data_IF_920871050766
#
_entry.id   IF_920871050766
#
_cell.length_a   1.000
_cell.length_b   1.000
_cell.length_c   1.000
_cell.angle_alpha   90.00
_cell.angle_beta   90.00
_cell.angle_gamma   90.00
#
_symmetry.space_group_name_H-M   'P 1'
#
loop_
_entity.id
_entity.type
_entity.pdbx_description
1 polymer ?
#
# COMPACT_ATOMS: atom_id res chain seq x y z
N UNK A 1 16.43 -27.86 -0.11
CA UNK A 1 18.13 -27.67 -1.03
C UNK A 1 18.57 -26.24 -1.35
N UNK A 2 19.57 -25.80 -0.84
CA UNK A 2 20.16 -24.86 -0.94
C UNK A 2 21.57 -25.15 -2.39
N UNK A 3 21.05 -24.43 -3.33
CA UNK A 3 21.92 -24.33 -4.65
C UNK A 3 23.09 -23.48 -4.40
N UNK A 4 24.50 -23.60 -4.54
CA UNK A 4 25.78 -22.82 -4.54
C UNK A 4 25.92 -22.48 -5.42
N UNK A 5 25.31 -21.69 -6.04
CA UNK A 5 25.60 -20.58 -6.76
C UNK A 5 26.23 -19.17 -6.67
N UNK A 6 26.88 -18.75 -7.51
CA UNK A 6 28.20 -17.53 -6.79
C UNK A 6 28.20 -16.75 -8.23
N UNK A 7 28.02 -15.21 -8.08
CA UNK A 7 27.97 -13.83 -8.91
C UNK A 7 29.37 -14.26 -10.03
N UNK A 8 29.32 -14.19 -11.14
CA UNK A 8 30.41 -14.53 -12.17
C UNK A 8 30.44 -16.04 -12.35
N UNK A 9 29.57 -16.83 -11.86
CA UNK A 9 29.64 -18.58 -12.24
C UNK A 9 29.25 -18.77 -13.61
N UNK A 10 29.58 -19.46 -14.34
CA UNK A 10 28.99 -20.13 -15.75
C UNK A 10 28.39 -21.34 -15.30
N UNK A 11 27.15 -21.47 -16.20
CA UNK A 11 26.26 -22.23 -15.62
C UNK A 11 24.98 -22.40 -16.41
N UNK A 12 24.89 -23.69 -16.40
CA UNK A 12 23.88 -24.33 -17.28
C UNK A 12 22.86 -24.95 -16.37
N UNK A 13 21.77 -24.54 -16.31
CA UNK A 13 20.17 -24.54 -15.90
C UNK A 13 19.43 -25.50 -16.53
N UNK A 14 18.96 -26.33 -16.28
CA UNK A 14 17.62 -27.10 -16.37
C UNK A 14 16.60 -26.79 -15.53
N UNK A 15 15.60 -26.10 -15.76
CA UNK A 15 14.23 -25.79 -15.45
C UNK A 15 12.93 -26.11 -15.97
N UNK A 16 11.85 -26.30 -14.97
CA UNK A 16 10.63 -26.10 -15.73
C UNK A 16 10.14 -25.44 -15.70
N UNK A 17 8.97 -24.73 -16.24
CA UNK A 17 8.43 -23.13 -15.98
C UNK A 17 6.95 -23.58 -17.27
N UNK A 18 5.66 -23.59 -16.01
CA UNK A 18 4.48 -23.57 -16.59
C UNK A 18 4.12 -25.50 -17.09
N UNK A 19 5.12 -26.31 -16.67
CA UNK A 19 4.79 -27.14 -17.72
C UNK A 19 5.52 -27.51 -18.61
N UNK A 20 7.02 -27.23 -19.13
CA UNK A 20 7.62 -26.80 -20.42
C UNK A 20 8.94 -26.92 -19.53
N UNK A 21 9.99 -27.96 -19.74
CA UNK A 21 11.21 -27.98 -19.76
C UNK A 21 11.96 -26.93 -20.45
N UNK A 22 12.98 -26.21 -19.94
CA UNK A 22 13.66 -25.21 -20.34
C UNK A 22 15.32 -25.03 -19.88
N UNK A 23 16.29 -25.36 -21.12
CA UNK A 23 17.61 -25.17 -20.45
C UNK A 23 18.25 -24.10 -20.92
N UNK A 24 18.59 -23.18 -20.17
CA UNK A 24 19.77 -21.88 -20.51
C UNK A 24 21.26 -21.97 -19.87
N UNK A 25 22.02 -21.75 -20.70
CA UNK A 25 23.55 -21.76 -20.34
C UNK A 25 24.32 -20.28 -20.55
N UNK A 26 24.67 -20.02 -19.85
CA UNK A 26 25.10 -18.58 -19.06
C UNK A 26 26.01 -18.15 -17.90
N UNK A 27 26.06 -16.52 -17.52
CA UNK A 27 26.81 -16.45 -16.83
C UNK A 27 25.61 -15.19 -15.70
N UNK A 28 26.33 -15.77 -14.25
CA UNK A 28 25.25 -15.62 -12.95
C UNK A 28 25.38 -13.99 -12.60
N UNK A 29 24.29 -13.34 -12.94
CA UNK A 29 24.39 -11.60 -13.11
C UNK A 29 24.15 -11.47 -11.71
N UNK A 30 23.23 -11.86 -10.62
CA UNK A 30 22.82 -11.82 -9.57
C UNK A 30 22.21 -12.79 -8.99
N UNK A 31 22.30 -13.11 -7.96
CA UNK A 31 21.35 -13.99 -6.65
C UNK A 31 20.56 -13.41 -5.28
N UNK A 32 19.68 -13.60 -5.16
CA UNK A 32 18.46 -13.59 -4.36
C UNK A 32 17.94 -14.32 -3.58
N UNK A 33 17.13 -14.30 -2.98
CA UNK A 33 16.76 -15.49 -2.10
C UNK A 33 15.34 -16.23 -2.65
N UNK A 34 14.75 -15.84 -3.05
CA UNK A 34 13.85 -16.60 -4.25
C UNK A 34 14.47 -17.27 -5.63
N UNK A 35 15.35 -16.12 -6.31
CA UNK A 35 15.64 -16.44 -7.57
C UNK A 35 17.08 -15.80 -7.79
N UNK A 36 17.81 -16.13 -8.90
CA UNK A 36 18.69 -15.61 -9.52
C UNK A 36 18.57 -15.01 -10.91
N UNK A 37 19.16 -14.44 -11.39
CA UNK A 37 19.41 -14.05 -12.64
C UNK A 37 20.66 -14.58 -13.46
N UNK A 38 20.51 -14.77 -14.69
CA UNK A 38 21.54 -14.49 -15.67
C UNK A 38 21.26 -14.26 -17.04
N UNK A 39 22.39 -13.79 -17.64
CA UNK A 39 22.93 -13.41 -18.97
C UNK A 39 23.16 -14.66 -19.62
N UNK A 40 22.04 -14.87 -20.69
CA UNK A 40 22.24 -16.03 -21.46
C UNK A 40 23.40 -15.85 -22.41
N UNK A 41 23.54 -17.22 -23.42
CA UNK A 41 24.70 -17.21 -24.31
C UNK A 41 23.82 -16.68 -25.51
N UNK A 42 22.19 -16.67 -25.77
CA UNK A 42 21.78 -16.26 -26.27
C UNK A 42 21.55 -14.47 -26.18
N UNK A 43 22.22 -14.26 -25.35
CA UNK A 43 22.18 -12.62 -24.70
C UNK A 43 20.62 -11.89 -24.77
N UNK A 44 20.11 -12.70 -23.75
CA UNK A 44 19.17 -12.36 -23.05
C UNK A 44 19.41 -12.18 -21.44
N UNK A 45 18.47 -11.88 -20.84
CA UNK A 45 18.40 -11.71 -19.62
C UNK A 45 17.68 -12.74 -18.69
N UNK A 46 17.57 -13.61 -17.91
CA UNK A 46 16.60 -14.67 -17.44
C UNK A 46 16.60 -14.46 -16.26
N UNK A 47 15.62 -14.68 -15.14
CA UNK A 47 15.37 -14.77 -14.20
C UNK A 47 14.63 -16.53 -13.96
N UNK A 48 15.42 -16.82 -13.09
CA UNK A 48 14.88 -18.46 -12.73
C UNK A 48 14.58 -18.37 -11.17
N UNK A 49 13.50 -19.11 -10.75
CA UNK A 49 13.29 -18.98 -10.02
C UNK A 49 13.86 -20.62 -9.20
N UNK A 50 14.11 -20.85 -7.57
CA UNK A 50 14.54 -21.73 -7.54
C UNK A 50 14.09 -22.85 -7.31
N UNK A 51 12.60 -22.82 -6.74
CA UNK A 51 11.32 -23.94 -7.31
C UNK A 51 11.27 -24.67 -8.21
N UNK A 52 11.37 -23.90 -9.92
CA UNK A 52 11.42 -24.22 -10.60
C UNK A 52 12.89 -25.12 -11.43
N UNK A 53 13.90 -25.16 -10.62
CA UNK A 53 15.06 -25.49 -10.74
C UNK A 53 14.74 -27.18 -10.69
N UNK A 54 15.59 -27.79 -11.93
CA UNK A 54 16.00 -29.33 -11.94
C UNK A 54 17.26 -29.63 -11.53
N UNK A 55 18.24 -29.01 -12.45
CA UNK A 55 19.64 -29.32 -12.37
C UNK A 55 20.59 -27.57 -12.45
N UNK A 56 21.42 -27.75 -12.23
CA UNK A 56 22.27 -26.59 -12.10
C UNK A 56 24.16 -27.38 -12.42
N UNK A 57 24.49 -27.24 -13.30
CA UNK A 57 25.94 -27.36 -13.82
C UNK A 57 27.01 -25.99 -13.91
N UNK A 58 27.58 -26.38 -13.68
CA UNK A 58 29.20 -25.23 -14.22
C UNK A 58 29.72 -25.83 -15.34
N UNK A 59 29.87 -24.84 -16.26
CA UNK A 59 30.39 -24.82 -17.13
C UNK A 59 31.42 -24.14 -17.89
N UNK A 60 32.11 -24.70 -18.87
CA UNK A 60 32.86 -23.36 -19.27
C UNK A 60 32.46 -23.29 -20.84
N UNK A 61 32.97 -21.96 -21.15
CA UNK A 61 32.64 -21.48 -22.40
C UNK A 61 33.88 -20.99 -23.68
N UNK A 62 33.68 -21.39 -24.82
CA UNK A 62 34.93 -20.72 -25.42
C UNK A 62 35.57 -19.39 -25.49
N UNK A 63 36.72 -18.80 -25.19
CA UNK A 63 37.27 -17.88 -24.98
C UNK A 63 36.59 -16.66 -25.52
N UNK A 64 36.28 -16.69 -26.84
CA UNK A 64 35.77 -15.77 -27.34
C UNK A 64 34.55 -15.35 -26.81
N UNK A 65 33.34 -16.38 -26.57
CA UNK A 65 32.19 -16.84 -26.29
C UNK A 65 32.17 -15.90 -24.75
N UNK A 66 33.19 -16.32 -23.82
CA UNK A 66 33.16 -16.01 -22.45
C UNK A 66 33.57 -14.21 -22.42
N UNK A 67 34.50 -14.05 -23.24
CA UNK A 67 34.62 -12.81 -23.16
C UNK A 67 33.61 -11.99 -24.15
N UNK A 68 32.63 -12.35 -24.76
CA UNK A 68 31.49 -11.81 -24.95
C UNK A 68 30.50 -11.66 -24.09
N UNK A 69 29.92 -12.82 -23.02
CA UNK A 69 29.03 -12.93 -22.45
C UNK A 69 29.57 -11.94 -20.97
N UNK A 70 30.94 -11.62 -20.67
CA UNK A 70 31.28 -11.37 -19.45
C UNK A 70 31.09 -9.76 -19.97
N UNK A 71 31.51 -9.08 -20.92
CA UNK A 71 31.47 -7.56 -21.82
C UNK A 71 29.81 -7.28 -21.51
N UNK A 72 28.62 -7.92 -21.64
CA UNK A 72 27.28 -8.22 -21.72
C UNK A 72 26.66 -8.18 -20.39
N UNK A 73 27.43 -9.21 -19.61
CA UNK A 73 26.97 -8.98 -18.24
C UNK A 73 27.07 -7.74 -17.15
N UNK A 74 28.61 -6.92 -17.75
CA UNK A 74 28.61 -5.82 -17.52
C UNK A 74 27.32 -4.78 -18.06
N UNK A 75 27.52 -4.55 -19.01
CA UNK A 75 26.79 -4.11 -19.49
C UNK A 75 24.84 -4.00 -18.78
N UNK A 76 24.33 -5.53 -18.41
CA UNK A 76 23.62 -5.03 -17.47
C UNK A 76 23.45 -4.77 -16.40
N UNK A 77 24.72 -5.27 -15.73
CA UNK A 77 24.65 -4.90 -13.99
C UNK A 77 24.47 -3.10 -14.01
N UNK A 78 25.63 -2.68 -15.00
CA UNK A 78 25.12 -1.16 -15.14
C UNK A 78 24.42 -0.51 -15.67
N UNK A 79 23.27 -1.36 -16.52
CA UNK A 79 21.86 -0.97 -16.90
C UNK A 79 20.77 -1.01 -15.67
N UNK A 80 21.05 -1.98 -14.88
CA UNK A 80 20.46 -2.38 -13.16
C UNK A 80 20.64 -1.57 -12.51
N UNK A 81 21.88 -0.81 -12.44
CA UNK A 81 22.28 0.24 -11.44
C UNK A 81 21.70 1.25 -11.48
N UNK A 82 21.92 2.11 -13.00
CA UNK A 82 21.52 3.14 -13.55
C UNK A 82 19.50 3.04 -13.49
N UNK A 83 19.06 1.82 -13.60
CA UNK A 83 17.57 1.57 -13.54
C UNK A 83 17.24 1.83 -12.26
N UNK A 84 18.07 1.48 -11.24
CA UNK A 84 17.70 1.77 -9.66
C UNK A 84 18.06 3.70 -9.20
N UNK A 85 19.12 3.56 -9.85
CA UNK A 85 19.26 5.10 -9.77
C UNK A 85 18.18 6.26 -9.96
N UNK A 86 17.90 5.69 -11.34
CA UNK A 86 16.62 6.49 -11.82
C UNK A 86 15.18 6.52 -10.64
N UNK A 87 14.94 4.95 -10.47
CA UNK A 87 13.74 5.33 -9.26
C UNK A 87 14.28 6.05 -8.09
N UNK A 88 15.56 5.88 -7.54
CA UNK A 88 15.45 6.82 -6.68
C UNK A 88 15.19 8.36 -6.91
N UNK A 89 15.93 8.82 -8.13
CA UNK A 89 15.96 10.11 -8.10
C UNK A 89 14.50 10.53 -8.69
N UNK A 90 13.66 9.54 -9.24
CA UNK A 90 11.79 10.03 -9.43
C UNK A 90 11.36 10.05 -8.01
N UNK A 91 11.88 9.33 -7.01
CA UNK A 91 11.01 9.35 -5.61
C UNK A 91 11.64 10.42 -5.02
N UNK A 92 12.73 11.03 -4.87
CA UNK A 92 13.20 12.58 -3.99
C UNK A 92 12.04 13.54 -5.43
N UNK A 93 12.06 13.72 -6.65
CA UNK A 93 11.53 14.51 -7.21
C UNK A 93 10.31 14.88 -6.68
N UNK A 94 9.75 13.23 -6.56
CA UNK A 94 7.86 13.39 -6.34
C UNK A 94 8.13 14.28 -4.41
N UNK A 95 8.92 13.63 -3.89
CA UNK A 95 9.52 14.48 -2.45
C UNK A 95 8.80 15.93 -2.30
N UNK A 96 10.24 16.26 -3.54
CA UNK A 96 10.67 17.91 -3.80
C UNK A 96 9.63 18.37 -3.87
N UNK A 97 8.95 17.76 -4.76
CA UNK A 97 7.56 18.66 -5.17
C UNK A 97 5.91 18.87 -4.00
N UNK A 98 6.15 17.57 -3.68
CA UNK A 98 5.43 17.56 -1.97
C UNK A 98 5.96 18.67 -1.31
N UNK A 99 7.05 18.41 -1.14
CA UNK A 99 7.60 19.51 -0.08
C UNK A 99 7.90 21.34 -0.66
N UNK A 100 7.23 21.65 -1.77
CA UNK A 100 7.04 22.71 -2.33
C UNK A 100 6.08 23.25 -2.50
N UNK A 101 4.93 22.06 -2.50
CA UNK A 101 3.17 21.97 -2.48
C UNK A 101 2.94 22.49 -1.18
N UNK A 102 3.77 22.07 -0.24
CA UNK A 102 3.40 22.02 1.62
C UNK A 102 3.56 23.43 2.26
N UNK A 103 5.17 24.18 1.52
CA UNK A 103 5.72 25.26 1.61
C UNK A 103 4.66 26.15 0.98
N UNK A 104 4.65 26.34 -0.12
CA UNK A 104 3.24 27.02 -0.85
C UNK A 104 1.88 27.19 -0.25
N UNK A 105 1.94 26.13 0.32
CA UNK A 105 0.44 26.26 1.67
C UNK A 105 0.36 26.73 2.57
N UNK A 106 1.48 25.95 3.09
CA UNK A 106 1.75 26.91 4.49
C UNK A 106 2.23 28.30 4.37
N UNK A 107 2.30 29.16 3.38
CA UNK A 107 2.95 30.79 3.67
C UNK A 107 1.42 31.20 3.21
N UNK A 108 0.45 30.56 3.25
CA UNK A 108 -1.28 31.26 3.18
C UNK A 108 -1.99 29.99 3.54
N UNK A 109 -1.61 29.74 4.67
CA UNK A 109 -2.52 29.00 5.78
C UNK A 109 -3.81 29.50 6.22
N UNK A 110 -4.25 28.27 5.46
CA UNK A 110 -6.25 28.10 6.26
C UNK A 110 -6.39 26.67 6.94
N UNK A 111 -7.37 26.78 7.78
CA UNK A 111 -8.16 25.50 7.81
C UNK A 111 -8.81 24.71 6.77
N UNK A 112 -9.14 25.92 5.80
CA UNK A 112 -10.38 25.25 4.58
C UNK A 112 -9.33 24.52 3.94
N UNK A 113 -8.07 25.44 3.64
CA UNK A 113 -6.61 25.17 2.59
C UNK A 113 -6.51 23.77 3.45
N UNK A 114 -6.45 23.92 4.65
CA UNK A 114 -5.65 22.07 5.14
C UNK A 114 -6.49 20.79 4.73
N UNK A 115 -7.76 20.73 4.41
CA UNK A 115 -9.04 20.47 4.86
C UNK A 115 -8.64 19.92 3.55
N UNK A 116 -8.86 21.13 1.86
CA UNK A 116 -8.61 20.93 0.71
C UNK A 116 -7.18 20.17 0.55
N UNK A 117 -6.16 20.11 1.39
CA UNK A 117 -4.64 19.23 0.88
C UNK A 117 -4.82 17.72 1.37
N UNK A 118 -5.81 17.74 2.57
CA UNK A 118 -5.91 15.99 3.48
C UNK A 118 -6.72 15.35 2.43
N UNK A 119 -7.57 15.95 1.49
CA UNK A 119 -7.93 15.22 0.62
C UNK A 119 -7.45 14.84 -0.72
N UNK A 120 -6.13 16.05 -1.04
CA UNK A 120 -5.27 15.76 -1.84
C UNK A 120 -4.26 14.91 -1.95
N UNK A 121 -3.65 14.78 -0.40
CA UNK A 121 -2.17 14.46 0.02
C UNK A 121 -2.78 12.69 0.76
N UNK A 122 -3.89 12.64 0.82
CA UNK A 122 -4.31 11.25 1.73
C UNK A 122 -5.25 10.23 0.74
N UNK A 123 -4.32 9.24 -0.46
CA UNK A 123 -4.92 8.31 -0.84
C UNK A 123 -6.09 8.22 -0.52
N UNK A 124 -7.17 8.07 -1.76
CA UNK A 124 -8.40 7.18 -1.29
C UNK A 124 -8.61 6.07 -0.58
N UNK A 125 -7.89 4.86 -1.01
CA UNK A 125 -7.19 3.31 0.20
C UNK A 125 -7.51 3.63 1.53
N UNK A 126 -6.97 4.99 1.45
CA UNK A 126 -6.88 5.19 3.28
C UNK A 126 -8.09 6.13 3.71
N UNK A 127 -8.96 6.44 3.06
CA UNK A 127 -10.45 7.13 2.83
C UNK A 127 -11.80 6.06 2.73
N UNK A 128 -11.59 5.09 1.90
CA UNK A 128 -12.40 4.25 2.16
C UNK A 128 -12.17 2.61 1.91
N UNK A 129 -11.74 1.85 3.00
CA UNK A 129 -11.61 0.71 2.87
C UNK A 129 -12.94 -0.30 3.63
N UNK A 130 -12.05 -1.38 3.53
CA UNK A 130 -12.82 -2.57 3.96
C UNK A 130 -12.20 -3.29 5.04
N UNK A 131 -12.71 -3.21 6.41
CA UNK A 131 -11.67 -4.14 7.38
C UNK A 131 -12.85 -5.07 8.33
N UNK A 132 -12.56 -6.54 8.28
CA UNK A 132 -13.69 -7.46 8.46
C UNK A 132 -14.48 -7.78 7.54
N UNK A 133 -15.35 -6.97 8.58
CA UNK A 133 -17.28 -6.92 7.81
C UNK A 133 -17.80 -5.62 8.58
N UNK A 134 -16.50 -4.30 8.75
CA UNK A 134 -17.08 -2.94 8.65
C UNK A 134 -16.77 -2.08 7.74
N UNK A 135 -17.34 -1.54 7.11
CA UNK A 135 -16.90 -0.67 6.27
C UNK A 135 -16.71 1.01 6.91
N UNK A 136 -15.06 1.22 6.23
CA UNK A 136 -15.24 2.55 6.64
C UNK A 136 -14.88 3.70 5.83
N UNK A 137 -15.58 4.77 5.95
CA UNK A 137 -15.18 5.77 4.71
C UNK A 137 -15.00 7.47 5.73
N UNK A 138 -13.85 8.10 5.10
CA UNK A 138 -13.54 8.97 6.14
C UNK A 138 -13.35 10.60 5.57
N UNK A 139 -14.22 11.34 6.03
CA UNK A 139 -14.05 12.32 5.22
C UNK A 139 -13.27 13.76 6.44
N UNK A 140 -12.60 14.89 6.32
CA UNK A 140 -12.14 16.12 6.69
C UNK A 140 -13.48 17.25 6.09
N UNK A 141 -13.41 17.91 7.83
CA UNK A 141 -14.24 19.33 8.02
C UNK A 141 -13.13 20.34 8.55
N UNK A 142 -13.43 21.44 8.35
CA UNK A 142 -13.29 22.10 9.52
C UNK A 142 -14.01 22.39 10.71
N UNK A 143 -12.82 22.15 12.01
CA UNK A 143 -13.20 22.04 13.15
C UNK A 143 -12.98 23.63 14.32
N UNK A 144 -13.93 24.46 13.89
CA UNK A 144 -14.11 25.85 14.40
C UNK A 144 -12.84 26.71 13.97
N UNK A 145 -12.10 27.21 14.95
CA UNK A 145 -10.64 27.66 14.80
C UNK A 145 -9.88 27.02 15.03
N UNK A 146 -10.27 25.97 15.73
CA UNK A 146 -9.51 25.11 16.79
C UNK A 146 -8.19 24.04 15.48
N UNK A 147 -8.99 23.37 14.18
CA UNK A 147 -8.47 22.97 13.45
C UNK A 147 -9.06 21.97 12.85
N UNK A 148 -9.22 20.53 12.23
CA UNK A 148 -9.92 19.76 11.52
C UNK A 148 -10.67 18.64 12.33
N UNK A 149 -11.36 18.13 12.01
CA UNK A 149 -12.21 16.77 12.41
C UNK A 149 -11.92 16.06 11.08
N UNK A 150 -11.44 14.64 11.43
CA UNK A 150 -11.79 13.81 11.03
C UNK A 150 -13.08 12.56 10.91
N UNK A 151 -13.69 12.93 9.88
CA UNK A 151 -15.10 12.58 10.22
C UNK A 151 -14.96 10.87 9.75
N UNK A 152 -15.39 10.04 10.54
CA UNK A 152 -14.81 8.83 10.22
C UNK A 152 -16.40 7.77 10.20
N UNK A 153 -16.77 7.72 9.49
CA UNK A 153 -18.55 6.77 8.72
C UNK A 153 -17.97 5.48 8.72
N UNK A 154 -18.65 4.55 9.68
CA UNK A 154 -18.45 2.86 9.60
C UNK A 154 -19.90 2.27 9.60
N UNK A 155 -19.69 1.25 9.06
CA UNK A 155 -21.18 0.86 8.25
C UNK A 155 -20.76 -0.96 8.52
N UNK A 156 -21.46 -1.18 8.93
CA UNK A 156 -22.05 -3.06 9.69
C UNK A 156 -23.40 -3.31 8.38
N UNK A 157 -23.26 -4.42 7.30
CA UNK A 157 -23.75 -4.59 6.62
C UNK A 157 -24.35 -5.58 7.30
N UNK A 158 -26.64 -5.71 7.01
CA UNK A 158 -26.50 -7.04 7.13
C UNK A 158 -28.05 -7.17 6.29
N UNK A 159 -28.40 -8.75 6.40
CA UNK A 159 -29.40 -8.97 5.28
C UNK A 159 -30.97 -8.92 6.45
N UNK A 160 -31.89 -8.89 6.23
CA UNK A 160 -33.33 -8.91 6.53
C UNK A 160 -34.61 -9.67 6.14
N UNK A 161 -35.50 -10.41 5.98
CA UNK A 161 -36.19 -10.93 5.10
C UNK A 161 -37.68 -10.01 5.22
N UNK A 162 -37.53 -8.74 5.64
CA UNK A 162 -38.24 -7.89 5.37
C UNK A 162 -37.81 -6.61 4.99
N UNK A 163 -38.16 -6.09 3.65
CA UNK A 163 -38.01 -4.85 2.84
C UNK A 163 -37.95 -3.96 3.26
N UNK A 164 -38.76 -3.68 4.38
CA UNK A 164 -40.00 -2.51 5.14
C UNK A 164 -38.65 -2.17 6.49
N UNK A 165 -38.25 -0.66 6.30
CA UNK A 165 -37.29 -0.45 7.83
C UNK A 165 -38.60 -0.13 9.00
N UNK A 166 -39.52 -0.21 8.86
CA UNK A 166 -40.56 0.77 9.92
C UNK A 166 -40.86 -0.87 10.54
N UNK A 167 -40.71 -2.19 9.88
CA UNK A 167 -41.47 -3.31 10.45
C UNK A 167 -39.75 -3.50 11.26
N UNK A 168 -38.96 -3.42 11.33
CA UNK A 168 -37.46 -3.62 12.08
C UNK A 168 -37.61 -2.66 13.40
N UNK A 169 -37.34 -3.68 14.68
CA UNK A 169 -36.84 -3.54 15.83
C UNK A 169 -35.47 -2.57 16.07
N UNK A 170 -35.42 -1.57 15.60
CA UNK A 170 -34.59 -0.06 15.64
C UNK A 170 -33.40 -0.61 16.91
N UNK A 171 -34.02 -0.77 17.65
CA UNK A 171 -33.53 -1.10 19.16
C UNK A 171 -32.47 -2.53 19.44
N UNK A 172 -33.21 -3.50 18.71
CA UNK A 172 -32.88 -4.93 19.28
C UNK A 172 -31.34 -5.10 17.80
N UNK A 173 -31.83 -3.81 16.60
CA UNK A 173 -30.94 -4.07 15.10
C UNK A 173 -29.96 -3.23 15.76
N UNK A 174 -29.64 -2.21 16.69
CA UNK A 174 -28.49 -1.36 16.70
C UNK A 174 -27.94 -2.42 17.50
N UNK A 175 -28.50 -2.91 19.01
CA UNK A 175 -27.94 -4.03 19.53
C UNK A 175 -26.95 -5.17 19.19
N UNK A 176 -27.08 -5.55 17.86
CA UNK A 176 -26.44 -6.63 17.26
C UNK A 176 -25.55 -5.89 16.59
N UNK A 177 -26.08 -5.22 15.61
CA UNK A 177 -25.26 -4.72 14.38
C UNK A 177 -24.39 -3.65 14.71
N UNK A 178 -24.47 -2.66 15.24
CA UNK A 178 -23.45 -1.98 15.48
C UNK A 178 -22.25 -1.94 15.59
N UNK A 179 -21.71 -1.33 15.05
CA UNK A 179 -19.89 -1.41 14.36
C UNK A 179 -18.85 -1.13 15.61
N UNK A 180 -18.94 -0.57 16.82
CA UNK A 180 -18.77 -0.72 17.91
C UNK A 180 -16.93 -0.33 17.76
N UNK A 181 -16.83 0.58 16.93
CA UNK A 181 -15.83 0.97 16.54
C UNK A 181 -14.79 1.94 17.63
N UNK A 182 -15.55 2.39 18.56
CA UNK A 182 -15.11 3.43 19.39
C UNK A 182 -13.43 3.32 19.69
N UNK A 183 -13.23 2.53 20.51
CA UNK A 183 -11.83 1.99 21.10
C UNK A 183 -10.86 1.34 20.26
N UNK A 184 -11.63 1.13 18.95
CA UNK A 184 -10.19 1.04 17.60
C UNK A 184 -9.89 2.27 17.22
N UNK A 185 -11.10 3.13 16.76
CA UNK A 185 -10.57 4.57 16.56
C UNK A 185 -9.59 5.31 17.41
N UNK A 186 -10.13 5.45 19.20
CA UNK A 186 -8.90 5.77 20.05
C UNK A 186 -7.56 5.30 19.92
N UNK A 187 -7.39 4.10 19.61
CA UNK A 187 -6.29 3.54 19.82
C UNK A 187 -5.55 4.10 18.72
N UNK A 188 -6.43 3.60 17.49
CA UNK A 188 -5.30 4.42 16.63
C UNK A 188 -5.06 5.96 16.16
N UNK A 189 -6.10 6.75 17.01
CA UNK A 189 -5.81 8.19 17.26
C UNK A 189 -5.65 8.47 18.35
N UNK A 190 -4.59 8.11 19.05
CA UNK A 190 -3.78 7.90 20.31
C UNK A 190 -3.00 9.52 20.58
N UNK A 191 -4.06 10.15 21.15
CA UNK A 191 -3.66 11.45 21.68
C UNK A 191 -4.65 12.23 21.38
N UNK A 192 -5.68 12.50 20.44
CA UNK A 192 -6.53 13.28 19.83
C UNK A 192 -7.80 12.61 20.65
N UNK A 193 -9.10 13.91 20.80
CA UNK A 193 -10.36 13.74 21.27
C UNK A 193 -11.58 12.79 20.24
N UNK A 194 -11.76 11.51 20.54
CA UNK A 194 -12.40 10.78 19.45
C UNK A 194 -13.85 10.95 20.17
N UNK A 195 -14.53 11.09 19.35
CA UNK A 195 -16.26 11.04 20.20
C UNK A 195 -17.26 10.49 18.87
N UNK A 196 -18.47 9.30 19.69
CA UNK A 196 -19.37 9.23 19.16
C UNK A 196 -20.00 9.78 18.64
N UNK A 197 -20.79 10.78 17.62
CA UNK A 197 -21.88 11.90 17.37
C UNK A 197 -23.22 11.10 16.74
N UNK A 198 -23.46 9.95 16.17
CA UNK A 198 -24.27 9.44 15.43
C UNK A 198 -24.30 7.82 14.79
N UNK A 199 -25.57 7.30 15.39
CA UNK A 199 -26.10 5.89 15.14
C UNK A 199 -27.13 6.22 14.53
N UNK A 200 -27.10 5.12 12.90
CA UNK A 200 -28.48 5.05 11.99
C UNK A 200 -28.49 4.41 12.03
N UNK A 201 -29.93 3.57 11.20
CA UNK A 201 -30.41 2.57 10.40
C UNK A 201 -30.85 2.95 9.17
N UNK A 202 -30.18 2.32 8.07
CA UNK A 202 -30.78 3.06 6.64
C UNK A 202 -31.02 1.31 6.12
N UNK A 203 -31.74 1.40 4.88
CA UNK A 203 -31.94 0.71 3.94
C UNK A 203 -31.59 0.80 2.85
N UNK A 204 -30.86 -0.18 2.41
CA UNK A 204 -30.12 0.44 1.12
C UNK A 204 -30.32 -0.10 -0.36
N UNK A 205 -30.24 -1.38 -0.20
CA UNK A 205 -31.18 -1.87 -1.14
C UNK A 205 -31.87 -3.70 -1.33
N UNK A 206 -32.89 -4.10 -2.07
CA UNK A 206 -33.72 -5.34 -1.91
C UNK A 206 -33.85 -5.70 -0.08
N UNK A 207 -33.35 -6.51 0.13
CA UNK A 207 -33.28 -7.51 1.56
C UNK A 207 -32.24 -6.83 2.67
N UNK A 208 -31.18 -6.23 2.20
CA UNK A 208 -30.01 -5.31 3.08
C UNK A 208 -29.97 -3.92 2.88
N UNK A 209 -29.68 -4.10 5.12
CA UNK A 209 -29.76 -3.15 5.34
C UNK A 209 -28.54 -2.48 6.27
N UNK A 210 -27.97 -1.58 6.61
CA UNK A 210 -27.12 -0.87 7.22
C UNK A 210 -27.16 -0.23 8.47
N UNK A 211 -26.24 -0.39 10.03
CA UNK A 211 -26.23 0.29 10.61
C UNK A 211 -25.04 1.40 10.41
N UNK A 212 -25.22 2.20 10.42
CA UNK A 212 -24.28 3.23 10.07
C UNK A 212 -23.70 4.96 11.29
N UNK A 213 -22.49 4.11 11.60
CA UNK A 213 -21.95 4.99 13.01
C UNK A 213 -20.80 6.05 12.67
N UNK A 214 -21.01 7.26 13.03
CA UNK A 214 -20.66 8.65 13.02
C UNK A 214 -19.37 8.83 13.86
N UNK A 215 -18.27 8.88 13.71
CA UNK A 215 -17.03 9.08 14.74
C UNK A 215 -16.45 10.63 14.51
N UNK A 216 -15.92 11.32 15.24
CA UNK A 216 -15.23 12.58 14.63
C UNK A 216 -14.01 12.42 15.83
N UNK A 217 -13.02 12.61 14.89
CA UNK A 217 -11.44 12.86 15.63
C UNK A 217 -11.44 14.66 15.32
N UNK A 218 -10.87 14.98 16.81
CA UNK A 218 -10.97 16.64 16.61
C UNK A 218 -9.10 16.39 16.42
N UNK A 219 -8.83 16.94 15.66
CA UNK A 219 -6.82 17.05 15.37
C UNK A 219 -6.67 18.75 15.08
N UNK A 220 -6.48 19.55 16.45
CA UNK A 220 -5.65 20.64 16.26
C UNK A 220 -4.69 21.02 15.35
N UNK A 221 -4.69 21.87 14.95
CA UNK A 221 -3.89 22.16 13.62
C UNK A 221 -3.66 23.89 13.87
N UNK A 222 -2.65 24.18 12.96
CA UNK A 222 -2.11 25.41 12.60
C UNK A 222 -1.00 25.18 11.47
N UNK A 223 -0.50 26.75 11.30
CA UNK A 223 0.19 26.90 10.33
C UNK A 223 1.72 25.66 10.45
N UNK A 224 2.35 25.95 12.30
CA UNK A 224 3.55 25.60 12.44
C UNK A 224 3.49 24.34 12.51
N UNK A 225 2.07 23.66 13.31
CA UNK A 225 1.46 21.61 13.56
C UNK A 225 1.01 21.16 11.93
N UNK A 226 1.13 21.74 11.06
CA UNK A 226 -0.49 21.16 10.01
C UNK A 226 0.56 19.68 9.69
N UNK A 227 1.95 19.69 8.94
CA UNK A 227 2.71 18.79 8.87
C UNK A 227 2.52 17.75 9.65
N UNK A 228 2.77 17.99 11.32
CA UNK A 228 3.02 16.73 12.07
C UNK A 228 1.52 16.67 12.32
N UNK A 229 0.56 16.86 12.39
CA UNK A 229 -0.88 16.74 12.03
C UNK A 229 -0.97 15.87 11.63
N UNK A 230 -1.00 16.12 10.07
CA UNK A 230 -1.31 15.50 8.92
C UNK A 230 -0.44 14.17 8.54
N UNK A 231 1.15 14.08 9.61
CA UNK A 231 1.60 12.53 9.19
C UNK A 231 0.82 11.47 10.49
N UNK A 232 -0.11 11.93 11.99
CA UNK A 232 -0.38 11.57 12.81
C UNK A 232 -2.00 11.29 12.23
N UNK A 233 -2.42 12.10 11.38
CA UNK A 233 -3.85 11.65 10.84
C UNK A 233 -3.43 10.42 9.92
N UNK A 234 -2.45 10.44 8.90
CA UNK A 234 -2.07 9.34 8.15
C UNK A 234 -1.56 7.44 8.75
N UNK A 235 -0.77 8.18 10.15
CA UNK A 235 -0.66 6.85 10.27
C UNK A 235 -1.50 6.21 11.09
N UNK A 236 -2.79 7.21 12.01
CA UNK A 236 -4.03 6.84 12.98
C UNK A 236 -5.00 5.71 11.67
N UNK A 237 -4.91 6.77 10.66
CA UNK A 237 -5.47 6.05 9.22
C UNK A 237 -4.69 4.38 8.76
N UNK A 238 -3.79 4.36 8.81
CA UNK A 238 -2.94 3.22 8.51
C UNK A 238 -3.30 2.14 9.71
N UNK A 239 -3.49 2.70 11.02
CA UNK A 239 -3.76 1.72 11.92
C UNK A 239 -4.66 1.10 12.33
N UNK A 240 -5.73 1.93 11.60
CA UNK A 240 -7.32 1.90 11.40
C UNK A 240 -7.64 0.99 10.54
N UNK A 241 -6.53 1.07 9.05
CA UNK A 241 -6.52 0.11 7.88
C UNK A 241 -5.98 -2.03 8.25
N UNK A 242 -5.32 -1.75 8.95
CA UNK A 242 -4.26 -2.59 9.52
C UNK A 242 -5.30 -4.33 10.41
#
# INVERSE_FOLDING_TARGET
>A
MVWDLRINQRIEVDFERNGEYEVFRGIVLKRLDDYFILVTDRGKVEQVRYDELLAVRTITFPRVVSEALSRLKHYYAERMEMERKLRELLEQETQLIQQLRDAMFLSNFSLQGAVHRLYMTIEEPLRVFQTRNLWFQVSFAVYGEVGVSVVIQVKTLFDHYQEDLSKLDVEQVLRIYHPRALEWIKRAFKGFSVTEEETQVQHEEGESFCVKVKYCVVVPMDEQSFLDAREKIVTGLQCLRA
#
